data_IF_189409456153
#
_entry.id   IF_189409456153
#
_cell.length_a   1.000
_cell.length_b   1.000
_cell.length_c   1.000
_cell.angle_alpha   90.00
_cell.angle_beta   90.00
_cell.angle_gamma   90.00
#
_symmetry.space_group_name_H-M   'P 1'
#
loop_
_entity.id
_entity.type
_entity.pdbx_description
1 polymer ?
#
# COMPACT_ATOMS: atom_id res chain seq x y z
N UNK A 1 -18.33 -10.62 -6.39
CA UNK A 1 -17.85 -9.15 -6.77
C UNK A 1 -17.08 -8.46 -5.54
N UNK A 2 -15.91 -7.98 -5.98
CA UNK A 2 -14.79 -7.82 -5.09
C UNK A 2 -15.72 -6.17 -4.60
N UNK A 3 -15.48 -6.16 -2.90
CA UNK A 3 -16.37 -5.10 -2.71
C UNK A 3 -14.81 -3.73 -2.70
N UNK A 4 -15.04 -2.57 -3.57
CA UNK A 4 -14.01 -1.73 -3.49
C UNK A 4 -13.97 -1.48 -1.94
N UNK A 5 -13.52 -0.88 -1.83
CA UNK A 5 -12.89 0.44 -0.36
C UNK A 5 -12.91 1.67 -0.91
N UNK A 6 -14.24 2.07 0.03
CA UNK A 6 -14.21 3.77 -0.31
C UNK A 6 -13.18 4.36 0.53
N UNK A 7 -12.77 5.14 -0.34
CA UNK A 7 -11.18 6.44 0.37
C UNK A 7 -11.72 6.91 1.50
N UNK A 8 -10.38 7.26 2.83
CA UNK A 8 -11.08 8.17 3.50
C UNK A 8 -10.66 9.48 3.71
N UNK A 9 -9.87 9.94 2.63
CA UNK A 9 -9.74 11.46 3.09
C UNK A 9 -9.59 11.87 1.15
N UNK A 10 -10.67 12.56 0.98
CA UNK A 10 -11.21 12.86 0.10
C UNK A 10 -12.67 13.80 -0.06
N UNK A 11 -13.20 14.78 -0.58
CA UNK A 11 -13.60 15.76 -0.39
C UNK A 11 -14.62 15.47 -2.00
N UNK A 12 -16.33 15.71 -1.60
CA UNK A 12 -16.79 15.78 -2.49
C UNK A 12 -16.74 17.22 -3.52
N UNK A 13 -17.03 17.22 -5.21
CA UNK A 13 -16.69 19.17 -5.64
C UNK A 13 -18.43 18.86 -6.48
N UNK A 14 -18.57 19.99 -7.50
CA UNK A 14 -19.70 19.72 -8.26
C UNK A 14 -19.25 18.95 -9.83
N UNK A 15 -20.43 18.56 -9.86
CA UNK A 15 -19.87 17.51 -11.32
C UNK A 15 -19.80 16.04 -10.67
N UNK A 16 -20.06 15.66 -9.76
CA UNK A 16 -19.36 14.66 -9.22
C UNK A 16 -17.80 13.90 -9.50
N UNK A 17 -17.58 15.19 -9.41
CA UNK A 17 -15.71 15.48 -9.07
C UNK A 17 -15.18 14.97 -7.51
N UNK A 18 -14.02 14.63 -7.60
CA UNK A 18 -13.96 14.77 -6.13
C UNK A 18 -12.38 15.09 -6.14
N UNK A 19 -12.01 15.67 -4.51
CA UNK A 19 -10.43 15.93 -4.65
C UNK A 19 -10.07 14.87 -3.61
N UNK A 20 -9.16 14.30 -4.05
CA UNK A 20 -8.80 13.44 -2.87
C UNK A 20 -7.49 14.24 -2.00
N UNK A 21 -7.37 13.96 -0.80
CA UNK A 21 -6.51 14.86 0.21
C UNK A 21 -5.45 13.86 0.78
N UNK A 22 -5.46 12.55 0.37
CA UNK A 22 -4.63 11.87 0.81
C UNK A 22 -2.60 12.05 0.67
N UNK A 23 -2.66 12.96 -0.13
CA UNK A 23 -1.20 13.33 0.22
C UNK A 23 -1.05 14.90 -0.84
N UNK A 24 0.10 15.33 -1.07
CA UNK A 24 0.31 16.77 -1.13
C UNK A 24 0.17 16.86 -3.08
N UNK A 25 -0.52 15.70 -3.38
CA UNK A 25 -0.76 15.74 -4.90
C UNK A 25 -2.22 16.71 -5.35
N UNK A 26 -2.93 16.10 -4.25
CA UNK A 26 -4.08 16.62 -4.08
C UNK A 26 -5.30 16.64 -5.59
N UNK A 27 -5.75 15.16 -5.71
CA UNK A 27 -5.49 14.95 -6.92
C UNK A 27 -7.60 15.35 -7.09
N UNK A 28 -7.53 16.15 -8.07
CA UNK A 28 -9.22 16.66 -8.66
C UNK A 28 -9.41 15.61 -9.63
N UNK A 29 -10.22 14.71 -9.02
CA UNK A 29 -10.65 13.39 -10.53
C UNK A 29 -12.04 13.57 -10.84
N UNK A 30 -12.51 13.79 -12.07
CA UNK A 30 -13.11 13.61 -12.68
C UNK A 30 -14.06 12.13 -12.75
N UNK A 31 -15.63 12.16 -12.80
CA UNK A 31 -16.32 10.41 -12.82
C UNK A 31 -15.38 9.59 -13.71
N UNK A 32 -15.02 8.35 -13.30
CA UNK A 32 -14.17 7.24 -14.17
C UNK A 32 -13.06 7.73 -14.23
N UNK A 33 -12.55 8.45 -13.63
CA UNK A 33 -10.95 8.44 -13.48
C UNK A 33 -10.29 8.23 -12.38
N UNK A 34 -8.78 8.23 -12.50
CA UNK A 34 -7.80 7.90 -11.58
C UNK A 34 -7.12 9.05 -11.10
N UNK A 35 -6.71 9.07 -9.48
CA UNK A 35 -5.68 9.83 -9.27
C UNK A 35 -4.66 9.54 -9.85
N UNK A 36 -3.10 10.71 -10.18
CA UNK A 36 -1.92 10.04 -10.01
C UNK A 36 -1.37 9.43 -9.30
N UNK A 37 -1.72 7.96 -8.82
CA UNK A 37 -1.31 7.40 -7.68
C UNK A 37 -1.83 5.80 -8.70
N UNK A 38 -2.79 6.09 -9.52
CA UNK A 38 -3.41 4.83 -10.36
C UNK A 38 -4.19 3.87 -9.77
N UNK A 39 -4.34 4.27 -8.29
CA UNK A 39 -4.92 3.35 -7.43
C UNK A 39 -6.43 3.78 -6.98
N UNK A 40 -6.53 5.29 -6.79
CA UNK A 40 -7.64 5.75 -6.43
C UNK A 40 -8.73 6.29 -7.53
N UNK A 41 -9.92 5.78 -7.92
CA UNK A 41 -10.60 5.81 -8.57
C UNK A 41 -12.05 6.47 -8.37
N UNK A 42 -12.73 7.61 -8.90
CA UNK A 42 -13.99 8.28 -8.41
C UNK A 42 -14.60 7.46 -9.30
N UNK A 43 -15.83 7.00 -8.74
CA UNK A 43 -16.63 6.51 -9.06
C UNK A 43 -18.22 7.55 -8.49
N UNK A 44 -19.16 7.84 -9.33
CA UNK A 44 -20.13 9.13 -9.28
C UNK A 44 -19.48 9.98 -8.30
N UNK A 45 -18.67 10.13 -8.31
CA UNK A 45 -18.69 10.98 -6.98
C UNK A 45 -18.08 10.82 -6.19
N UNK A 46 -17.84 9.57 -5.47
CA UNK A 46 -17.42 8.30 -4.73
C UNK A 46 -16.01 8.58 -4.48
N UNK A 47 -15.27 8.11 -3.99
CA UNK A 47 -13.38 7.86 -4.56
C UNK A 47 -13.65 6.37 -3.46
N UNK A 48 -13.21 5.60 -4.60
CA UNK A 48 -12.69 4.01 -3.93
C UNK A 48 -11.14 4.22 -4.22
N UNK A 49 -10.41 3.08 -3.25
CA UNK A 49 -8.92 2.73 -3.66
C UNK A 49 -9.26 1.06 -3.45
N UNK A 50 -8.52 1.01 -5.23
CA UNK A 50 -8.56 -0.28 -5.80
C UNK A 50 -7.72 -1.78 -5.29
N UNK A 51 -6.40 -1.14 -4.26
CA UNK A 51 -5.34 -2.04 -3.99
C UNK A 51 -5.62 -2.34 -2.31
N UNK A 52 -6.84 -2.01 -1.79
CA UNK A 52 -7.05 -2.56 -0.20
C UNK A 52 -7.10 -4.10 -0.47
N UNK A 53 -6.11 -4.42 0.23
CA UNK A 53 -6.42 -5.76 0.57
C UNK A 53 -5.23 -6.59 -0.39
N UNK A 54 -4.77 -6.05 -1.12
CA UNK A 54 -4.05 -6.46 -2.23
C UNK A 54 -2.38 -6.44 -2.57
N UNK A 55 -2.00 -7.41 -2.52
CA UNK A 55 -0.48 -6.99 -2.44
C UNK A 55 0.68 -7.80 -3.97
N UNK A 56 1.17 -7.18 -4.22
CA UNK A 56 1.76 -7.58 -5.17
C UNK A 56 3.45 -8.16 -5.09
N UNK A 57 4.25 -8.00 -4.13
CA UNK A 57 5.20 -8.59 -3.13
C UNK A 57 5.09 -8.65 -1.98
N UNK A 58 5.80 -9.81 -1.59
CA UNK A 58 5.86 -10.25 -0.21
C UNK A 58 7.18 -10.75 -0.10
N UNK A 59 8.08 -10.78 1.25
CA UNK A 59 9.30 -11.26 1.20
C UNK A 59 9.76 -11.09 2.79
N UNK A 60 10.05 -12.23 3.24
CA UNK A 60 11.17 -12.03 4.41
C UNK A 60 12.43 -11.87 4.27
N UNK A 61 12.76 -10.36 4.61
CA UNK A 61 13.99 -9.29 5.09
C UNK A 61 14.33 -9.51 6.03
N UNK A 62 15.78 -9.47 6.17
CA UNK A 62 16.67 -8.83 7.18
C UNK A 62 15.94 -7.41 7.14
N UNK A 63 15.94 -6.96 8.72
CA UNK A 63 15.79 -5.63 9.13
C UNK A 63 16.61 -4.36 8.53
N UNK A 64 18.20 -4.99 8.29
CA UNK A 64 19.00 -3.88 7.78
C UNK A 64 18.91 -3.77 6.49
N UNK A 65 18.39 -4.55 5.36
CA UNK A 65 17.56 -4.54 4.44
C UNK A 65 16.65 -3.07 3.79
N UNK A 66 16.25 -2.53 5.47
CA UNK A 66 15.41 -1.16 5.43
C UNK A 66 16.43 -0.11 6.19
N UNK A 67 17.53 -0.27 5.87
CA UNK A 67 18.50 0.67 6.39
C UNK A 67 18.49 0.64 7.88
N UNK A 68 17.63 -0.59 8.78
CA UNK A 68 17.27 -0.15 9.93
C UNK A 68 18.43 -0.98 10.94
N UNK A 69 19.87 -0.84 10.89
CA UNK A 69 20.98 -0.85 11.26
C UNK A 69 20.76 -0.98 13.07
N UNK A 70 20.22 -0.25 13.48
CA UNK A 70 20.09 -0.41 15.07
C UNK A 70 18.89 -0.43 15.67
N UNK A 71 17.80 -1.06 15.06
CA UNK A 71 16.81 -1.46 15.12
C UNK A 71 16.63 -3.21 15.02
N UNK A 72 16.39 -3.78 16.41
CA UNK A 72 16.06 -5.01 16.35
C UNK A 72 17.33 -5.83 15.15
N UNK A 73 19.02 -5.80 15.48
CA UNK A 73 19.56 -6.12 14.03
C UNK A 73 19.75 -7.26 14.31
N UNK A 74 19.99 -7.95 13.31
CA UNK A 74 19.70 -9.80 13.12
C UNK A 74 18.38 -10.13 13.08
N UNK A 75 17.44 -9.39 12.95
CA UNK A 75 15.76 -9.70 12.98
C UNK A 75 15.22 -9.79 11.44
N UNK A 76 14.18 -10.29 11.41
CA UNK A 76 13.47 -10.45 10.17
C UNK A 76 12.23 -9.25 9.98
N UNK A 77 11.75 -9.02 8.87
CA UNK A 77 10.79 -7.86 8.87
C UNK A 77 9.74 -9.15 7.20
N UNK A 78 8.67 -8.82 7.67
CA UNK A 78 7.48 -9.34 6.61
C UNK A 78 7.56 -7.64 5.63
N UNK A 79 8.13 -7.96 4.65
CA UNK A 79 7.99 -6.94 3.46
C UNK A 79 7.15 -6.78 2.62
N UNK A 80 6.31 -5.76 2.49
CA UNK A 80 4.89 -6.20 1.56
C UNK A 80 4.86 -4.80 0.46
N UNK A 81 4.15 -4.92 -0.27
CA UNK A 81 4.38 -4.38 -1.41
C UNK A 81 2.89 -4.17 -2.02
N UNK A 82 2.60 -2.87 -3.10
CA UNK A 82 1.01 -3.53 -3.24
C UNK A 82 1.25 -2.58 -5.02
N UNK A 83 1.00 -2.55 -5.65
CA UNK A 83 0.24 -1.57 -7.10
C UNK A 83 0.66 -0.07 -7.10
N UNK A 84 0.84 0.60 -7.31
CA UNK A 84 0.82 1.88 -7.77
C UNK A 84 1.68 2.76 -7.08
N UNK A 85 1.78 3.92 -7.31
CA UNK A 85 2.72 4.99 -6.10
C UNK A 85 2.44 6.46 -7.08
N UNK A 86 2.68 7.52 -6.07
CA UNK A 86 2.25 8.71 -6.13
C UNK A 86 3.44 9.46 -6.57
N UNK A 87 4.60 8.70 -6.87
CA UNK A 87 5.89 9.24 -7.26
C UNK A 87 6.40 8.22 -8.63
N UNK A 88 7.11 8.83 -9.55
CA UNK A 88 7.74 8.64 -11.00
C UNK A 88 9.35 8.40 -10.92
N UNK A 89 9.68 8.25 -9.97
CA UNK A 89 11.32 8.01 -9.51
C UNK A 89 12.01 7.16 -10.59
N UNK A 90 12.81 8.10 -11.80
CA UNK A 90 13.16 7.50 -12.91
C UNK A 90 14.39 5.99 -12.58
N UNK A 91 14.50 6.49 -11.49
CA UNK A 91 15.90 4.89 -10.96
C UNK A 91 15.10 3.91 -9.91
N UNK A 92 13.59 4.24 -9.87
CA UNK A 92 12.80 3.38 -9.26
C UNK A 92 12.94 1.70 -9.80
N UNK A 93 13.48 1.03 -8.88
CA UNK A 93 14.01 -0.32 -9.06
C UNK A 93 12.66 -1.47 -9.06
N UNK A 94 11.47 -0.92 -8.22
CA UNK A 94 10.16 -1.71 -8.19
C UNK A 94 9.44 -1.10 -9.13
N UNK A 95 9.71 -0.35 -10.62
CA UNK A 95 9.28 0.22 -11.35
C UNK A 95 7.60 -0.53 -11.89
N UNK A 96 7.73 -1.77 -12.06
CA UNK A 96 7.16 -2.87 -12.87
C UNK A 96 5.44 -3.68 -11.53
N UNK A 97 5.91 -2.79 -10.44
CA UNK A 97 4.59 -2.31 -9.75
C UNK A 97 4.47 -1.01 -9.46
N UNK A 98 5.19 -0.43 -8.89
CA UNK A 98 5.21 1.33 -8.41
C UNK A 98 4.21 2.04 -9.96
N UNK A 99 4.87 1.72 -11.10
CA UNK A 99 4.19 2.41 -11.78
C UNK A 99 2.97 1.56 -12.53
N UNK A 100 2.69 0.84 -11.68
CA UNK A 100 1.38 0.18 -12.94
C UNK A 100 -0.05 0.67 -11.83
N UNK A 101 -1.39 1.00 -12.55
CA UNK A 101 -2.26 0.94 -12.69
C UNK A 101 -2.95 -0.28 -11.86
N UNK A 102 -4.64 -0.26 -10.95
CA UNK A 102 -4.75 -1.55 -10.41
C UNK A 102 -5.88 -1.40 -11.51
N UNK A 103 -5.96 -0.88 -12.86
CA UNK A 103 -6.84 -1.48 -14.09
C UNK A 103 -5.74 -2.29 -15.12
N UNK A 104 -4.85 -2.47 -14.69
CA UNK A 104 -3.46 -3.14 -15.86
C UNK A 104 -3.43 -4.25 -15.29
N UNK A 105 -3.98 -5.81 -16.36
CA UNK A 105 -3.67 -7.22 -16.30
C UNK A 105 -2.57 -7.16 -15.88
N UNK A 106 -2.20 -7.57 -14.46
CA UNK A 106 -0.89 -8.25 -13.93
C UNK A 106 -0.03 -9.16 -14.93
N UNK A 107 0.94 -9.27 -15.84
CA UNK A 107 1.47 -10.23 -16.18
C UNK A 107 1.49 -11.16 -15.31
N UNK A 108 2.80 -11.93 -15.59
CA UNK A 108 3.54 -12.99 -14.54
C UNK A 108 3.52 -12.65 -13.39
N UNK A 109 2.86 -11.62 -12.62
CA UNK A 109 2.91 -10.97 -10.90
C UNK A 109 1.08 -10.68 -10.69
N UNK A 110 0.28 -11.74 -10.32
CA UNK A 110 -0.91 -11.75 -9.71
C UNK A 110 -1.15 -10.61 -8.53
N UNK A 111 -1.90 -10.21 -8.69
CA UNK A 111 -2.24 -9.22 -7.15
C UNK A 111 -3.05 -10.49 -6.18
N UNK A 112 -2.25 -10.42 -5.37
CA UNK A 112 -2.75 -11.50 -4.55
C UNK A 112 -3.39 -10.98 -3.17
N UNK A 113 -4.51 -11.66 -2.61
CA UNK A 113 -5.37 -10.91 -1.31
C UNK A 113 -4.66 -11.39 -0.65
N UNK A 114 -4.70 -10.44 0.60
CA UNK A 114 -4.24 -10.48 2.07
C UNK A 114 -4.83 -9.69 3.08
N UNK A 115 -5.28 -11.27 4.13
CA UNK A 115 -5.99 -10.96 5.13
C UNK A 115 -4.91 -10.30 6.22
N UNK A 116 -5.04 -9.51 7.40
CA UNK A 116 -4.37 -9.30 7.84
C UNK A 116 -4.10 -10.58 9.54
N UNK A 117 -4.82 -11.38 9.15
CA UNK A 117 -4.81 -12.80 9.99
C UNK A 117 -3.93 -13.53 9.01
N UNK A 118 -3.73 -13.40 7.16
CA UNK A 118 -2.87 -14.30 6.97
C UNK A 118 -1.34 -13.72 6.98
N UNK A 119 -0.98 -12.40 6.75
CA UNK A 119 0.07 -11.87 7.29
C UNK A 119 0.43 -12.19 8.55
N UNK A 120 -0.57 -12.01 9.35
CA UNK A 120 0.55 -12.61 11.18
C UNK A 120 0.57 -14.36 11.06
N UNK A 121 0.07 -15.08 10.10
CA UNK A 121 0.62 -16.23 10.19
C UNK A 121 1.83 -16.36 9.41
N UNK A 122 2.16 -15.44 8.58
CA UNK A 122 3.66 -15.25 7.55
C UNK A 122 4.47 -14.81 8.77
N UNK A 123 4.29 -13.93 9.66
CA UNK A 123 5.29 -13.38 10.56
C UNK A 123 5.76 -14.43 11.44
N UNK A 124 4.45 -15.15 11.78
CA UNK A 124 4.72 -16.57 13.09
C UNK A 124 5.41 -17.52 12.19
N UNK A 125 5.32 -17.88 10.86
CA UNK A 125 6.50 -19.08 10.35
C UNK A 125 7.93 -18.36 10.49
N UNK A 126 8.67 -17.02 11.00
CA UNK A 126 9.66 -16.90 11.19
C UNK A 126 9.70 -16.54 12.63
N UNK A 127 10.50 -16.78 13.47
CA UNK A 127 10.60 -17.11 14.78
C UNK A 127 11.23 -14.99 15.25
N UNK A 128 12.34 -15.29 14.53
CA UNK A 128 12.79 -13.83 14.62
C UNK A 128 11.85 -13.00 14.01
N UNK A 129 10.97 -13.27 13.17
CA UNK A 129 9.91 -11.70 12.49
C UNK A 129 9.63 -10.73 13.75
N UNK A 130 9.81 -9.73 13.54
CA UNK A 130 9.55 -8.52 14.30
C UNK A 130 8.46 -7.86 13.97
N UNK A 131 7.74 -7.63 12.51
CA UNK A 131 6.73 -7.10 12.17
C UNK A 131 6.68 -7.06 10.77
N UNK A 132 6.11 -6.13 9.96
CA UNK A 132 6.13 -5.69 8.75
C UNK A 132 6.51 -4.74 8.56
N UNK A 133 7.20 -4.58 7.70
CA UNK A 133 7.49 -3.39 6.57
C UNK A 133 6.86 -3.24 5.36
N UNK A 134 5.75 -1.86 5.26
CA UNK A 134 4.89 -1.44 4.33
C UNK A 134 6.02 -0.50 3.08
N UNK A 135 6.48 -1.73 1.74
CA UNK A 135 7.71 -0.72 0.91
C UNK A 135 7.13 -1.21 0.03
N UNK A 136 8.74 -1.07 -0.96
CA UNK A 136 9.09 -1.34 -2.86
C UNK A 136 8.13 -0.55 -3.36
N UNK A 137 6.87 0.04 -2.82
CA UNK A 137 6.66 1.45 -3.18
C UNK A 137 5.96 2.48 -2.40
N UNK A 138 5.10 3.36 -2.64
CA UNK A 138 4.89 4.43 -1.38
C UNK A 138 4.01 3.93 -0.45
N UNK A 139 4.04 3.55 0.81
CA UNK A 139 2.80 2.97 1.46
C UNK A 139 1.30 3.70 1.44
N UNK A 140 1.72 5.39 1.53
CA UNK A 140 0.85 6.48 1.92
C UNK A 140 -0.58 6.06 0.93
N UNK A 141 -0.24 5.55 -0.64
CA UNK A 141 -1.26 5.00 -1.70
C UNK A 141 -2.22 4.45 -1.10
N UNK A 142 -2.21 3.19 -0.30
CA UNK A 142 -2.57 2.48 0.43
C UNK A 142 -3.20 2.79 1.56
N UNK A 143 -3.10 3.81 2.11
CA UNK A 143 -3.43 4.06 3.57
C UNK A 143 -4.55 3.49 4.54
N UNK A 144 -5.66 2.96 3.96
CA UNK A 144 -6.60 2.21 4.11
C UNK A 144 -6.29 1.37 4.71
N UNK A 145 -5.97 0.20 4.18
CA UNK A 145 -5.44 -0.67 4.56
C UNK A 145 -4.14 -0.71 5.15
N UNK A 146 -3.16 -0.16 4.90
CA UNK A 146 -1.79 0.39 6.19
C UNK A 146 -2.43 0.18 7.58
N UNK A 147 -3.36 1.21 7.39
CA UNK A 147 -3.87 1.71 8.70
C UNK A 147 -4.91 0.87 9.72
N UNK A 148 -5.14 -0.05 9.27
CA UNK A 148 -5.91 -1.19 9.47
C UNK A 148 -5.42 -2.65 10.07
N UNK A 149 -3.99 -3.12 9.24
CA UNK A 149 -3.09 -3.54 9.44
C UNK A 149 -2.52 -3.15 10.21
N UNK A 150 -2.13 -2.19 10.26
CA UNK A 150 -0.86 -2.05 11.66
C UNK A 150 -1.63 -1.74 12.57
N UNK A 151 -2.75 -1.48 12.79
CA UNK A 151 -3.24 -1.75 13.86
C UNK A 151 -3.71 -3.33 14.30
N UNK A 152 -3.98 -3.99 13.86
CA UNK A 152 -4.13 -5.21 14.01
C UNK A 152 -2.93 -6.07 14.74
N UNK A 153 -2.20 -6.02 13.08
CA UNK A 153 -0.71 -6.00 13.73
C UNK A 153 0.31 -5.66 14.82
N UNK A 154 0.07 -4.30 15.70
CA UNK A 154 0.50 -3.55 16.65
C UNK A 154 -0.24 -4.52 17.79
N UNK A 155 -1.27 -4.70 17.72
CA UNK A 155 -2.42 -5.47 19.07
C UNK A 155 -1.48 -7.27 19.27
N UNK A 156 -1.17 -7.86 18.38
CA UNK A 156 -0.47 -8.85 18.36
C UNK A 156 0.72 -8.67 18.73
N UNK A 157 1.20 -7.41 19.13
CA UNK A 157 2.80 -7.37 19.68
C UNK A 157 3.69 -7.11 18.74
N UNK A 158 3.77 -7.24 17.27
CA UNK A 158 4.33 -6.78 16.17
C UNK A 158 4.81 -5.24 16.06
N UNK A 159 5.77 -5.14 15.55
CA UNK A 159 6.22 -3.56 14.56
C UNK A 159 5.59 -3.64 13.70
N UNK A 160 5.55 -2.45 12.97
CA UNK A 160 5.12 -1.78 12.05
C UNK A 160 6.21 -0.97 11.19
N UNK A 161 6.55 -1.13 10.07
CA UNK A 161 7.55 -0.03 9.82
C UNK A 161 7.54 0.47 8.11
N UNK A 162 6.94 1.98 8.15
CA UNK A 162 6.88 2.33 6.98
C UNK A 162 8.25 2.82 6.21
N UNK A 163 8.15 2.28 5.02
CA UNK A 163 9.55 3.07 3.56
C UNK A 163 8.96 3.70 2.92
N UNK A 164 8.81 4.89 3.35
CA UNK A 164 8.05 5.95 2.52
C UNK A 164 8.89 6.83 2.22
N UNK A 165 8.82 7.79 1.21
CA UNK A 165 9.29 9.73 1.02
C UNK A 165 8.81 10.39 1.88
N UNK A 166 7.71 10.42 2.70
CA UNK A 166 7.30 10.98 3.53
C UNK A 166 6.46 11.96 2.94
N UNK A 167 6.42 11.73 1.26
CA UNK A 167 4.81 13.20 0.88
C UNK A 167 3.81 12.90 0.89
#
# INVERSE_FOLDING_TARGET
>A
MDQLKEAMHYERLEGHKVICRLCPHECTIAPGKFGVCRVRNNIEGTLYTHNYGKISAVAMDPVEKKPLYHFFPGKYVLSLGTVGCNFRCSFCQNHHIAQRGAEEKMGAGALYEASEGYLLSLCRQEEDCIGIAYTYNEPTIWYEYVLETARYIKDKGYKNILVTNGY
#
